data_IF_932337667819
#
_entry.id   IF_932337667819
#
_cell.length_a   1.000
_cell.length_b   1.000
_cell.length_c   1.000
_cell.angle_alpha   90.00
_cell.angle_beta   90.00
_cell.angle_gamma   90.00
#
_symmetry.space_group_name_H-M   'P 1'
#
loop_
_entity.id
_entity.type
_entity.pdbx_description
1 polymer ?
#
# COMPACT_ATOMS: atom_id res chain seq x y z
N UNK A 1 0.02 -64.42 9.18
CA UNK A 1 -1.19 -64.97 9.24
C UNK A 1 -2.47 -63.94 9.78
N UNK A 2 -3.01 -63.75 8.94
CA UNK A 2 -4.53 -63.26 9.31
C UNK A 2 -5.32 -64.17 10.58
N UNK A 3 -5.43 -63.17 11.62
CA UNK A 3 -6.38 -63.76 12.28
C UNK A 3 -7.52 -63.41 11.75
N UNK A 4 -8.17 -63.69 10.80
CA UNK A 4 -9.54 -63.83 9.76
C UNK A 4 -10.92 -63.68 11.23
N UNK A 5 -11.36 -62.74 12.23
CA UNK A 5 -12.27 -63.83 12.68
C UNK A 5 -13.40 -64.46 11.95
N UNK A 6 -13.92 -65.37 12.59
CA UNK A 6 -15.35 -66.29 12.16
C UNK A 6 -16.87 -65.61 12.63
N UNK A 7 -17.40 -65.92 11.54
CA UNK A 7 -19.25 -65.90 12.09
C UNK A 7 -19.18 -66.37 13.53
N UNK A 8 -18.63 -67.66 13.97
CA UNK A 8 -18.63 -68.78 15.11
C UNK A 8 -18.12 -67.58 16.26
N UNK A 9 -17.03 -67.32 16.37
CA UNK A 9 -16.41 -66.16 17.25
C UNK A 9 -16.98 -65.00 17.41
N UNK A 10 -17.84 -64.88 16.30
CA UNK A 10 -18.82 -63.85 16.87
C UNK A 10 -19.85 -63.85 17.57
N UNK A 11 -20.44 -65.33 17.04
CA UNK A 11 -21.63 -65.60 17.97
C UNK A 11 -21.40 -66.07 19.34
N UNK A 12 -20.12 -66.25 19.82
CA UNK A 12 -19.41 -66.52 21.08
C UNK A 12 -19.11 -65.09 22.00
N UNK A 13 -18.68 -63.78 20.88
CA UNK A 13 -18.64 -62.73 21.32
C UNK A 13 -20.26 -62.05 22.05
N UNK A 14 -21.23 -62.27 21.37
CA UNK A 14 -22.90 -62.29 21.39
C UNK A 14 -22.90 -62.29 22.37
N UNK A 15 -22.96 -63.87 22.77
CA UNK A 15 -23.16 -65.05 24.39
C UNK A 15 -22.37 -64.05 25.14
N UNK A 16 -21.08 -63.56 25.16
CA UNK A 16 -20.38 -63.35 26.51
C UNK A 16 -21.10 -61.75 26.34
N UNK A 17 -21.36 -60.44 25.45
CA UNK A 17 -22.31 -59.72 25.59
C UNK A 17 -23.69 -59.84 25.91
N UNK A 18 -24.18 -60.57 25.96
CA UNK A 18 -25.68 -60.74 26.26
C UNK A 18 -26.53 -60.06 25.66
N UNK A 19 -26.14 -60.24 23.85
CA UNK A 19 -26.62 -59.97 23.04
C UNK A 19 -27.53 -61.18 22.27
N UNK A 20 -28.69 -60.56 21.55
CA UNK A 20 -29.31 -61.76 20.61
C UNK A 20 -28.47 -61.25 19.06
N UNK A 21 -28.74 -62.42 18.33
CA UNK A 21 -28.15 -62.10 16.76
C UNK A 21 -29.36 -61.36 16.33
N UNK A 22 -30.57 -61.51 16.82
CA UNK A 22 -31.76 -60.37 16.07
C UNK A 22 -32.08 -59.01 16.70
N UNK A 23 -31.23 -58.83 17.66
CA UNK A 23 -30.85 -57.32 18.20
C UNK A 23 -29.80 -56.82 17.21
N UNK A 24 -28.95 -56.91 16.07
CA UNK A 24 -28.24 -56.60 15.29
C UNK A 24 -28.95 -56.26 13.89
N UNK A 25 -28.00 -55.35 13.26
CA UNK A 25 -28.35 -55.51 11.60
C UNK A 25 -27.61 -56.38 10.79
N UNK A 26 -27.91 -57.46 10.38
CA UNK A 26 -27.69 -58.59 9.14
C UNK A 26 -26.28 -58.48 8.46
N UNK A 27 -25.74 -57.05 8.48
CA UNK A 27 -24.32 -56.96 8.57
C UNK A 27 -23.40 -56.60 10.05
N UNK A 28 -22.35 -57.52 10.46
CA UNK A 28 -21.21 -57.64 10.92
C UNK A 28 -20.24 -56.95 10.69
N UNK A 29 -19.06 -56.14 10.88
CA UNK A 29 -17.74 -55.79 11.04
C UNK A 29 -17.17 -55.50 11.68
N UNK A 30 -16.01 -56.42 11.20
CA UNK A 30 -14.49 -56.53 11.95
C UNK A 30 -13.85 -55.75 11.41
N UNK A 31 -13.10 -55.26 12.19
CA UNK A 31 -12.04 -53.89 11.81
C UNK A 31 -10.35 -54.37 12.28
N UNK A 32 -9.61 -53.88 11.23
CA UNK A 32 -8.52 -54.21 11.32
C UNK A 32 -7.61 -53.42 10.96
N UNK A 33 -6.31 -53.15 11.86
CA UNK A 33 -5.08 -52.09 11.74
C UNK A 33 -4.90 -52.65 9.97
N UNK A 34 -4.24 -52.10 9.19
CA UNK A 34 -3.03 -52.41 8.01
C UNK A 34 -2.04 -52.68 8.82
N UNK A 35 -1.11 -53.68 8.52
CA UNK A 35 0.43 -54.01 8.96
C UNK A 35 0.98 -52.66 8.71
N UNK A 36 1.16 -52.14 7.48
CA UNK A 36 1.82 -51.02 6.94
C UNK A 36 1.24 -49.86 6.75
N UNK A 37 1.95 -48.54 7.18
CA UNK A 37 1.47 -47.58 6.22
C UNK A 37 0.47 -46.93 7.67
N UNK A 38 0.44 -47.37 8.84
CA UNK A 38 -0.74 -46.94 9.82
C UNK A 38 -0.16 -45.57 10.23
N UNK A 39 0.64 -44.77 9.91
CA UNK A 39 0.98 -43.48 10.42
C UNK A 39 1.79 -42.39 9.00
N UNK A 40 1.48 -42.97 7.91
CA UNK A 40 1.88 -42.68 6.76
C UNK A 40 1.31 -41.17 6.86
N UNK A 41 2.68 -40.38 6.90
CA UNK A 41 2.77 -38.82 6.46
C UNK A 41 2.24 -37.98 5.46
N UNK A 42 2.08 -39.09 4.62
CA UNK A 42 1.27 -38.75 3.40
C UNK A 42 -0.10 -38.18 2.98
N UNK A 43 -0.55 -38.25 4.21
CA UNK A 43 -2.30 -38.06 4.21
C UNK A 43 -2.84 -36.78 5.41
N UNK A 44 -3.31 -35.87 4.88
CA UNK A 44 -3.32 -34.82 6.59
C UNK A 44 -5.10 -34.94 6.38
N UNK A 45 -5.48 -34.55 7.81
CA UNK A 45 -6.77 -34.00 7.48
C UNK A 45 -6.80 -32.24 7.48
N UNK A 46 -7.64 -31.76 6.60
CA UNK A 46 -8.38 -30.96 6.68
C UNK A 46 -9.48 -30.02 6.96
N UNK A 47 -9.73 -29.95 8.32
CA UNK A 47 -11.44 -29.44 8.11
C UNK A 47 -11.84 -27.98 7.01
N UNK A 48 -12.72 -28.41 6.48
CA UNK A 48 -13.63 -27.67 5.60
C UNK A 48 -15.00 -26.88 6.22
N UNK A 49 -14.58 -25.80 6.06
CA UNK A 49 -16.22 -25.07 6.72
C UNK A 49 -17.26 -25.35 5.65
N UNK A 50 -18.41 -24.85 5.53
CA UNK A 50 -19.27 -24.77 4.78
C UNK A 50 -19.31 -23.96 3.13
N UNK A 51 -18.36 -23.22 3.33
CA UNK A 51 -17.75 -22.24 2.24
C UNK A 51 -17.45 -23.13 1.15
N UNK A 52 -15.79 -23.51 2.25
CA UNK A 52 -14.84 -24.15 1.15
C UNK A 52 -15.35 -25.86 0.95
N UNK A 53 -16.07 -26.27 1.57
CA UNK A 53 -16.89 -27.51 1.11
C UNK A 53 -17.64 -27.46 -0.09
N UNK A 54 -18.51 -26.10 -0.58
CA UNK A 54 -19.25 -25.84 -1.16
C UNK A 54 -18.39 -25.60 -2.24
N UNK A 55 -17.35 -25.06 -2.42
CA UNK A 55 -16.54 -24.67 -3.46
C UNK A 55 -15.53 -26.43 -3.83
N UNK A 56 -15.35 -26.76 -3.02
CA UNK A 56 -14.76 -28.28 -3.42
C UNK A 56 -15.56 -29.16 -3.92
N UNK A 57 -17.22 -29.08 -3.93
CA UNK A 57 -18.12 -30.14 -3.54
C UNK A 57 -18.29 -29.58 -5.26
N UNK A 58 -17.99 -28.55 -5.59
CA UNK A 58 -17.98 -28.50 -7.18
C UNK A 58 -17.39 -28.29 -7.74
N UNK A 59 -16.29 -28.96 -7.64
CA UNK A 59 -14.87 -29.20 -8.79
C UNK A 59 -13.68 -27.74 -8.63
N UNK A 60 -13.83 -26.86 -7.21
CA UNK A 60 -13.33 -25.78 -8.03
C UNK A 60 -12.23 -26.07 -7.24
N UNK A 61 -10.75 -25.61 -7.85
CA UNK A 61 -9.49 -25.73 -6.86
C UNK A 61 -9.08 -24.44 -5.60
N UNK A 62 -8.38 -25.38 -4.69
CA UNK A 62 -7.82 -24.69 -3.55
C UNK A 62 -6.25 -24.70 -3.72
N UNK A 63 -5.84 -23.12 -3.50
CA UNK A 63 -4.21 -23.08 -3.48
C UNK A 63 -3.70 -22.91 -2.51
N UNK A 64 -2.54 -24.05 -2.02
CA UNK A 64 -1.63 -23.91 -0.75
C UNK A 64 -0.48 -22.66 -1.32
N UNK A 65 0.03 -21.30 -0.55
CA UNK A 65 0.14 -20.16 -0.67
C UNK A 65 1.47 -19.81 0.80
N UNK A 66 2.70 -20.20 0.46
CA UNK A 66 3.59 -19.29 1.37
C UNK A 66 5.15 -19.88 1.00
N UNK A 67 6.00 -19.09 1.23
CA UNK A 67 7.07 -19.39 0.79
C UNK A 67 7.95 -20.26 2.23
N UNK A 68 9.23 -20.74 2.26
CA UNK A 68 9.84 -21.34 3.37
C UNK A 68 9.70 -20.28 4.98
N UNK A 69 9.87 -19.00 4.46
CA UNK A 69 9.85 -18.46 5.91
C UNK A 69 8.65 -17.93 6.33
N UNK A 70 7.92 -18.36 5.35
CA UNK A 70 6.25 -17.68 6.09
C UNK A 70 5.22 -18.93 6.16
N UNK A 71 4.13 -18.82 7.46
CA UNK A 71 2.83 -19.68 7.46
C UNK A 71 2.28 -19.61 6.36
N UNK A 72 1.63 -21.20 6.31
CA UNK A 72 1.07 -21.55 5.42
C UNK A 72 -0.64 -20.79 4.92
N UNK A 73 -0.71 -20.31 4.18
CA UNK A 73 -2.19 -19.83 3.71
C UNK A 73 -2.81 -20.95 2.81
N UNK A 74 -3.83 -21.42 2.83
CA UNK A 74 -5.04 -21.54 2.10
C UNK A 74 -5.78 -20.81 1.14
N UNK A 75 -5.62 -20.80 -0.33
CA UNK A 75 -6.38 -19.59 -0.70
C UNK A 75 -7.65 -20.32 -1.81
N UNK A 76 -8.62 -19.86 -1.90
CA UNK A 76 -9.86 -19.95 -2.58
C UNK A 76 -9.57 -19.04 -3.65
N UNK A 77 -10.63 -18.98 -5.26
CA UNK A 77 -10.19 -17.75 -5.92
C UNK A 77 -10.97 -16.69 -5.35
N UNK A 78 -11.78 -16.70 -4.50
CA UNK A 78 -12.25 -14.82 -3.55
C UNK A 78 -11.76 -14.99 -1.69
N UNK A 79 -11.46 -15.63 -1.17
CA UNK A 79 -10.81 -15.24 0.21
C UNK A 79 -9.72 -16.25 0.36
N UNK A 80 -9.02 -16.12 1.75
CA UNK A 80 -7.64 -16.23 2.13
C UNK A 80 -7.86 -16.90 3.40
N UNK A 81 -7.63 -17.99 3.80
CA UNK A 81 -7.54 -18.40 5.18
C UNK A 81 -6.72 -19.21 5.67
N UNK A 82 -6.21 -19.06 7.42
CA UNK A 82 -4.76 -19.00 7.93
C UNK A 82 -5.16 -20.18 8.27
N UNK A 83 -3.69 -21.35 8.11
CA UNK A 83 -4.18 -23.11 8.05
C UNK A 83 -3.32 -23.07 8.95
N UNK A 84 -3.96 -23.38 10.73
CA UNK A 84 -3.42 -24.11 11.88
C UNK A 84 -3.35 -25.56 12.11
N UNK A 85 -2.15 -26.10 12.46
CA UNK A 85 -2.23 -27.45 12.78
C UNK A 85 -3.18 -27.58 14.56
N UNK A 86 -3.91 -28.46 14.31
CA UNK A 86 -4.77 -28.41 15.69
C UNK A 86 -4.92 -30.04 16.41
N UNK A 87 -4.02 -30.45 17.65
CA UNK A 87 -4.00 -31.68 18.04
C UNK A 87 -5.46 -31.72 19.09
N UNK A 88 -5.87 -33.45 19.07
CA UNK A 88 -6.35 -34.02 19.90
C UNK A 88 -6.60 -34.87 20.65
N UNK A 89 -7.16 -34.77 21.76
CA UNK A 89 -6.99 -36.02 22.56
C UNK A 89 -7.32 -36.82 22.18
N UNK A 90 -8.48 -37.43 21.13
CA UNK A 90 -8.91 -38.63 20.59
C UNK A 90 -8.25 -39.55 18.86
N UNK A 91 -7.97 -40.56 19.09
CA UNK A 91 -7.66 -40.89 18.00
C UNK A 91 -8.46 -41.00 17.02
N UNK A 92 -8.21 -40.02 15.92
CA UNK A 92 -9.17 -40.34 14.46
C UNK A 92 -8.58 -41.18 13.31
N UNK A 93 -9.27 -42.31 13.35
CA UNK A 93 -9.22 -43.33 12.46
C UNK A 93 -9.85 -43.59 11.05
N UNK A 94 -8.96 -42.82 10.07
CA UNK A 94 -9.13 -43.08 8.74
C UNK A 94 -9.70 -44.34 8.22
N UNK A 95 -10.89 -45.27 7.68
CA UNK A 95 -12.07 -46.38 7.57
C UNK A 95 -12.66 -46.19 6.58
N UNK A 96 -11.51 -47.15 5.27
CA UNK A 96 -12.92 -47.08 3.86
C UNK A 96 -13.53 -48.49 4.02
N UNK A 97 -14.76 -47.66 3.47
CA UNK A 97 -16.34 -48.02 3.29
C UNK A 97 -16.30 -48.92 4.41
N UNK A 98 -16.59 -48.31 6.12
CA UNK A 98 -17.48 -48.31 6.95
C UNK A 98 -19.00 -47.86 7.10
N UNK A 99 -19.36 -48.75 7.04
CA UNK A 99 -21.47 -48.64 7.34
C UNK A 99 -21.36 -47.90 8.57
N UNK A 100 -21.93 -47.43 8.54
CA UNK A 100 -22.74 -46.73 9.28
C UNK A 100 -24.64 -47.58 9.78
N UNK A 101 -24.85 -47.43 11.52
CA UNK A 101 -26.02 -48.30 11.79
C UNK A 101 -27.32 -47.36 10.43
N UNK A 102 -27.18 -46.25 10.33
CA UNK A 102 -27.93 -45.40 9.24
C UNK A 102 -28.28 -45.25 7.81
N UNK A 103 -26.91 -46.25 7.51
CA UNK A 103 -26.63 -46.22 6.20
C UNK A 103 -27.05 -47.62 5.11
N UNK A 104 -27.71 -48.23 5.89
CA UNK A 104 -28.62 -49.44 5.42
C UNK A 104 -30.18 -49.47 5.50
N UNK A 105 -30.36 -48.69 4.73
CA UNK A 105 -31.87 -48.73 3.94
C UNK A 105 -32.76 -50.24 3.13
N UNK A 106 -31.32 -51.03 2.61
CA UNK A 106 -31.94 -51.82 2.16
C UNK A 106 -32.13 -53.07 3.33
N UNK A 107 -33.25 -53.49 3.69
CA UNK A 107 -33.61 -54.76 4.07
C UNK A 107 -34.15 -55.47 3.25
N UNK A 108 -32.98 -56.15 2.46
CA UNK A 108 -33.41 -57.31 1.70
C UNK A 108 -33.24 -58.58 2.67
N UNK A 109 -34.68 -59.15 3.04
CA UNK A 109 -35.19 -60.24 3.54
C UNK A 109 -33.92 -61.65 2.65
N UNK A 110 -32.58 -61.34 3.39
CA UNK A 110 -32.11 -62.20 3.08
C UNK A 110 -31.27 -62.65 4.62
N UNK A 111 -31.57 -63.97 5.06
CA UNK A 111 -31.80 -64.73 5.99
C UNK A 111 -30.44 -65.35 6.87
N UNK A 112 -29.33 -64.88 6.04
CA UNK A 112 -27.80 -64.78 6.16
C UNK A 112 -27.19 -63.92 6.54
N UNK A 113 -26.50 -63.55 8.21
CA UNK A 113 -25.94 -62.77 8.49
C UNK A 113 -24.44 -62.76 8.14
N UNK A 114 -23.89 -61.50 7.38
CA UNK A 114 -22.44 -61.34 6.84
C UNK A 114 -21.64 -60.86 7.20
N UNK A 115 -20.68 -61.38 6.93
CA UNK A 115 -19.37 -60.48 7.65
C UNK A 115 -18.72 -59.93 7.14
N UNK A 116 -18.11 -58.43 7.36
CA UNK A 116 -17.54 -57.63 6.40
C UNK A 116 -16.15 -57.17 7.05
N UNK A 117 -14.86 -57.14 6.28
CA UNK A 117 -13.47 -56.90 6.65
C UNK A 117 -13.54 -55.62 6.28
N UNK A 118 -13.45 -54.70 7.24
CA UNK A 118 -12.93 -53.16 7.15
C UNK A 118 -11.58 -52.87 7.69
N UNK A 119 -10.33 -52.00 7.26
CA UNK A 119 -9.44 -51.91 7.45
C UNK A 119 -9.36 -50.43 7.42
N UNK A 120 -8.88 -49.93 9.27
CA UNK A 120 -8.25 -49.03 9.35
C UNK A 120 -6.92 -48.56 8.42
N UNK A 121 -6.78 -47.38 7.26
CA UNK A 121 -5.98 -46.84 6.75
C UNK A 121 -4.56 -46.24 7.43
N UNK A 122 -5.14 -45.14 7.90
CA UNK A 122 -4.06 -44.75 9.05
C UNK A 122 -4.66 -43.73 10.10
N UNK A 123 -4.42 -43.30 10.96
CA UNK A 123 -4.48 -42.74 12.47
C UNK A 123 -4.05 -41.34 12.65
N UNK A 124 -4.41 -40.45 12.79
CA UNK A 124 -4.53 -39.30 13.28
C UNK A 124 -4.67 -38.32 14.53
N UNK A 125 -3.93 -38.16 14.97
CA UNK A 125 -3.96 -37.19 16.42
C UNK A 125 -3.78 -35.79 15.95
N UNK A 126 -3.81 -34.85 14.39
CA UNK A 126 -3.84 -33.70 14.26
C UNK A 126 -4.98 -33.64 13.45
N UNK A 127 -5.48 -32.46 13.05
CA UNK A 127 -5.70 -32.06 11.70
C UNK A 127 -5.57 -30.39 11.25
N UNK A 128 -5.36 -29.88 10.35
CA UNK A 128 -5.36 -28.77 9.74
C UNK A 128 -6.80 -27.96 9.95
N UNK A 129 -6.59 -26.63 10.68
CA UNK A 129 -7.76 -25.90 10.54
C UNK A 129 -7.78 -24.57 9.78
N UNK A 130 -8.50 -24.44 8.67
CA UNK A 130 -8.41 -23.32 8.08
C UNK A 130 -9.56 -22.95 8.21
N UNK A 131 -8.81 -21.14 8.74
CA UNK A 131 -9.69 -19.80 9.61
C UNK A 131 -9.39 -18.95 8.38
N UNK A 132 -11.21 -18.15 7.95
CA UNK A 132 -11.04 -16.97 6.77
C UNK A 132 -9.93 -15.67 7.68
N UNK A 133 -9.19 -15.11 6.95
CA UNK A 133 -8.29 -14.48 7.30
C UNK A 133 -8.17 -12.93 6.32
N UNK A 134 -7.80 -11.43 6.33
CA UNK A 134 -7.69 -10.79 5.65
C UNK A 134 -6.19 -10.68 5.23
N UNK A 135 -5.66 -11.07 3.88
CA UNK A 135 -4.46 -11.39 3.60
C UNK A 135 -3.68 -10.29 3.85
N UNK A 136 -2.39 -10.78 4.25
CA UNK A 136 -0.95 -9.86 4.26
C UNK A 136 -0.65 -9.26 3.26
N UNK A 137 -0.97 -7.89 2.95
CA UNK A 137 -0.18 -7.51 1.62
C UNK A 137 0.88 -6.94 1.90
N UNK A 138 1.32 -7.17 3.20
CA UNK A 138 2.86 -6.15 3.19
C UNK A 138 3.75 -6.55 2.15
N UNK A 139 4.10 -8.18 1.86
CA UNK A 139 5.35 -8.45 0.67
C UNK A 139 4.49 -7.85 -0.74
N UNK A 140 3.12 -7.68 -1.32
CA UNK A 140 2.71 -6.85 -2.00
C UNK A 140 3.32 -5.89 -2.52
N UNK A 141 3.09 -4.90 -1.20
CA UNK A 141 3.84 -3.82 -1.28
C UNK A 141 5.55 -3.65 -0.97
N UNK A 142 6.02 -4.63 -0.58
CA UNK A 142 7.59 -4.21 -0.61
C UNK A 142 8.20 -5.43 -2.20
N UNK A 143 7.16 -5.95 -3.16
CA UNK A 143 7.69 -6.13 -4.15
C UNK A 143 7.60 -5.07 -5.10
N UNK A 144 6.27 -3.96 -5.73
CA UNK A 144 5.70 -2.98 -5.88
C UNK A 144 6.82 -1.97 -6.02
N UNK A 145 7.07 -1.58 -4.36
CA UNK A 145 8.06 -0.54 -4.21
C UNK A 145 9.77 -1.08 -4.64
N UNK A 146 10.11 -2.17 -5.12
CA UNK A 146 11.46 -2.68 -5.66
C UNK A 146 10.98 -1.81 -6.97
N UNK A 147 9.74 -1.60 -8.11
CA UNK A 147 9.98 -1.33 -9.23
C UNK A 147 8.95 -0.06 -8.66
N UNK A 148 8.94 0.76 -8.21
CA UNK A 148 8.77 1.83 -8.19
C UNK A 148 8.32 3.13 -10.14
N UNK A 149 7.63 3.40 -10.26
CA UNK A 149 7.69 3.66 -11.85
C UNK A 149 7.49 5.88 -11.55
N UNK A 150 8.95 6.25 -12.15
CA UNK A 150 9.09 7.70 -11.61
C UNK A 150 8.70 8.50 -12.93
N UNK A 151 8.64 7.63 -14.16
CA UNK A 151 9.09 8.56 -15.28
C UNK A 151 9.62 7.95 -15.96
N UNK A 152 9.59 8.03 -17.61
CA UNK A 152 10.36 7.27 -18.69
C UNK A 152 11.61 7.44 -18.53
N UNK A 153 12.30 8.86 -17.80
CA UNK A 153 13.34 9.24 -17.87
C UNK A 153 14.35 8.29 -16.81
N UNK A 154 14.19 8.07 -15.19
CA UNK A 154 14.14 7.33 -14.60
C UNK A 154 14.20 5.86 -14.56
N UNK A 155 13.78 5.27 -15.61
CA UNK A 155 13.77 4.06 -15.71
C UNK A 155 15.32 2.65 -15.74
N UNK A 156 15.97 3.71 -15.74
CA UNK A 156 17.68 3.50 -15.96
C UNK A 156 18.11 2.45 -14.85
N UNK A 157 17.65 3.38 -13.89
CA UNK A 157 17.98 3.18 -12.27
C UNK A 157 17.07 1.80 -12.19
N UNK A 158 16.00 1.07 -12.90
CA UNK A 158 15.09 0.12 -12.56
C UNK A 158 15.62 -0.94 -12.39
N UNK A 159 15.10 -2.44 -11.69
CA UNK A 159 15.70 -3.49 -12.07
C UNK A 159 14.65 -4.19 -12.95
N UNK A 160 15.08 -4.87 -14.11
CA UNK A 160 13.89 -5.39 -14.66
C UNK A 160 13.30 -6.65 -14.21
N UNK A 161 13.87 -7.45 -13.40
CA UNK A 161 13.85 -8.66 -12.54
C UNK A 161 12.94 -8.45 -11.19
N UNK A 162 12.68 -7.08 -11.29
CA UNK A 162 11.76 -6.36 -9.65
C UNK A 162 10.29 -6.15 -10.54
N UNK A 163 10.03 -6.66 -11.65
CA UNK A 163 8.80 -6.16 -12.53
C UNK A 163 8.39 -7.21 -12.48
N UNK A 164 7.28 -7.17 -11.70
CA UNK A 164 5.93 -8.65 -11.81
C UNK A 164 4.35 -8.24 -12.82
N UNK A 165 4.23 -9.45 -13.41
CA UNK A 165 3.30 -9.66 -13.97
C UNK A 165 1.91 -9.83 -12.45
N UNK A 166 0.62 -9.84 -13.15
CA UNK A 166 -0.53 -10.42 -12.12
C UNK A 166 -0.29 -11.59 -12.05
N UNK A 167 0.05 -12.59 -12.49
CA UNK A 167 0.33 -14.13 -12.36
C UNK A 167 1.62 -14.14 -11.76
N UNK A 168 2.60 -13.28 -12.01
CA UNK A 168 4.08 -13.67 -11.28
C UNK A 168 3.60 -12.97 -9.57
N UNK A 169 2.71 -12.11 -9.41
CA UNK A 169 2.28 -11.70 -8.18
C UNK A 169 1.44 -12.58 -7.34
N UNK A 170 0.09 -12.99 -8.19
CA UNK A 170 -0.19 -14.23 -7.71
C UNK A 170 0.27 -15.36 -6.98
N UNK A 171 1.14 -15.65 -7.31
CA UNK A 171 2.28 -17.23 -7.05
C UNK A 171 2.83 -16.55 -5.37
N UNK A 172 3.26 -14.93 -5.50
CA UNK A 172 4.34 -14.73 -4.68
C UNK A 172 3.58 -14.29 -3.43
N UNK A 173 2.38 -14.04 -3.15
CA UNK A 173 1.81 -13.05 -2.59
C UNK A 173 0.33 -14.11 -1.82
N UNK A 174 0.15 -14.26 -0.55
CA UNK A 174 -0.36 -14.93 0.26
C UNK A 174 -1.33 -14.51 0.08
N UNK A 175 -2.45 -14.32 -1.04
CA UNK A 175 -3.95 -13.47 -0.54
C UNK A 175 -4.64 -14.84 -2.15
N UNK A 176 -5.92 -14.37 -2.13
CA UNK A 176 -6.82 -15.16 -3.32
C UNK A 176 -6.48 -14.18 -4.17
N UNK A 177 -7.37 -14.58 -5.40
CA UNK A 177 -6.75 -13.67 -6.67
C UNK A 177 -7.79 -12.93 -6.65
N UNK A 178 -9.15 -12.61 -5.86
CA UNK A 178 -10.19 -11.71 -5.93
C UNK A 178 -9.52 -10.51 -4.85
N UNK A 179 -8.73 -11.00 -4.09
CA UNK A 179 -8.06 -10.25 -3.03
C UNK A 179 -7.30 -9.26 -3.29
N UNK A 180 -6.14 -10.09 -4.11
CA UNK A 180 -4.93 -9.32 -4.37
C UNK A 180 -5.71 -8.24 -5.50
N UNK A 181 -6.71 -8.72 -6.51
CA UNK A 181 -7.00 -7.56 -7.97
C UNK A 181 -7.71 -6.46 -6.71
N UNK A 182 -8.27 -6.49 -5.56
CA UNK A 182 -9.01 -5.31 -4.73
C UNK A 182 -7.82 -4.96 -4.29
N UNK A 183 -7.04 -5.04 -3.70
CA UNK A 183 -5.42 -4.71 -3.22
C UNK A 183 -5.10 -3.78 -4.53
N UNK A 184 -4.82 -4.23 -5.21
CA UNK A 184 -4.09 -3.63 -6.25
C UNK A 184 -4.85 -2.52 -6.77
N UNK A 185 -6.55 -2.65 -7.11
CA UNK A 185 -7.37 -1.42 -7.43
C UNK A 185 -7.25 -0.29 -6.33
N UNK A 186 -7.19 -0.91 -5.31
CA UNK A 186 -7.08 0.42 -4.22
C UNK A 186 -5.76 1.18 -4.11
N UNK A 187 -4.59 0.65 -4.69
CA UNK A 187 -2.95 0.85 -4.72
C UNK A 187 -2.70 1.88 -6.20
N UNK A 188 -1.87 2.81 -5.99
CA UNK A 188 -1.72 3.73 -6.83
C UNK A 188 -1.08 2.77 -7.67
N UNK A 189 -1.29 2.26 -8.53
CA UNK A 189 -0.52 1.02 -9.04
C UNK A 189 -1.05 1.33 -10.95
N UNK A 190 -0.08 0.93 -12.10
CA UNK A 190 -0.57 0.53 -13.28
C UNK A 190 -0.31 0.03 -14.03
N UNK A 191 -0.35 -1.11 -15.26
CA UNK A 191 0.09 -1.72 -15.95
C UNK A 191 0.99 -0.92 -17.20
N UNK A 192 1.75 -1.19 -17.00
CA UNK A 192 2.89 -0.45 -18.30
C UNK A 192 3.47 -1.82 -19.00
N UNK A 193 3.48 -2.14 -20.11
CA UNK A 193 4.10 -3.72 -20.65
C UNK A 193 3.70 -4.92 -20.19
N UNK A 194 2.67 -5.06 -19.63
CA UNK A 194 1.94 -6.17 -18.98
C UNK A 194 2.30 -6.21 -17.41
N UNK A 195 3.65 -5.49 -17.32
CA UNK A 195 4.08 -5.46 -15.52
C UNK A 195 3.12 -4.79 -14.73
N UNK A 196 3.26 -4.87 -13.23
CA UNK A 196 2.04 -3.97 -12.93
C UNK A 196 3.13 -2.71 -11.89
N UNK A 197 2.96 -1.81 -12.06
CA UNK A 197 3.72 -0.95 -11.55
C UNK A 197 3.14 -0.09 -10.48
N UNK A 198 4.05 0.10 -9.47
CA UNK A 198 3.19 1.07 -8.37
C UNK A 198 4.01 2.74 -8.91
N UNK A 199 3.38 3.86 -9.09
CA UNK A 199 3.35 5.34 -9.52
C UNK A 199 4.03 5.71 -8.51
N UNK A 200 4.71 6.55 -8.52
CA UNK A 200 5.98 7.69 -7.78
C UNK A 200 4.26 8.72 -7.27
N UNK A 201 4.53 9.21 -6.23
CA UNK A 201 3.42 9.99 -5.79
C UNK A 201 3.52 11.68 -6.70
N UNK A 202 4.61 12.10 -6.67
CA UNK A 202 4.95 12.99 -7.65
C UNK A 202 5.09 13.09 -9.08
N UNK A 203 5.03 11.92 -9.45
CA UNK A 203 4.82 11.37 -11.06
C UNK A 203 3.13 11.14 -11.35
N UNK A 204 2.23 10.71 -10.15
CA UNK A 204 1.14 10.34 -10.28
C UNK A 204 0.20 11.17 -10.78
N UNK A 205 0.84 12.63 -9.28
CA UNK A 205 0.15 14.15 -9.57
C UNK A 205 0.46 14.74 -10.91
N UNK A 206 1.65 14.68 -11.03
CA UNK A 206 1.73 15.18 -12.16
C UNK A 206 1.14 14.75 -13.44
N UNK A 207 0.78 13.63 -13.98
CA UNK A 207 -0.28 13.23 -14.84
C UNK A 207 -1.63 13.27 -14.72
N UNK A 208 -1.83 13.21 -13.44
CA UNK A 208 -3.35 13.23 -13.31
C UNK A 208 -3.45 15.22 -13.44
N UNK A 209 -2.65 15.77 -12.90
CA UNK A 209 -2.49 17.14 -13.21
C UNK A 209 -2.63 17.43 -15.21
N UNK A 210 -2.02 17.17 -15.83
CA UNK A 210 -2.65 17.21 -16.97
C UNK A 210 -3.52 16.89 -17.77
N UNK A 211 -4.12 16.23 -17.41
CA UNK A 211 -5.60 15.06 -17.47
C UNK A 211 -6.38 16.09 -17.36
N UNK A 212 -6.68 16.46 -15.88
CA UNK A 212 -7.53 18.14 -15.42
C UNK A 212 -7.88 18.98 -16.18
N UNK A 213 -6.34 19.61 -16.96
CA UNK A 213 -5.79 20.67 -17.24
C UNK A 213 -7.01 20.46 -18.81
N UNK A 214 -6.79 19.60 -19.24
CA UNK A 214 -7.72 19.36 -20.43
C UNK A 214 -9.16 19.86 -20.69
N UNK A 215 -9.58 19.65 -19.29
CA UNK A 215 -11.02 20.16 -18.99
C UNK A 215 -10.93 21.68 -19.33
N UNK A 216 -10.50 22.39 -19.06
CA UNK A 216 -10.54 23.47 -19.38
C UNK A 216 -9.73 24.27 -20.98
N UNK A 217 -8.72 23.37 -21.13
CA UNK A 217 -8.07 23.74 -22.49
C UNK A 217 -9.56 23.44 -23.39
N UNK A 218 -9.81 22.32 -23.31
CA UNK A 218 -10.92 22.09 -24.50
C UNK A 218 -12.09 22.21 -24.45
N UNK A 219 -12.55 22.76 -23.39
CA UNK A 219 -13.35 24.03 -22.60
C UNK A 219 -14.71 22.76 -22.07
N UNK A 220 -14.40 21.61 -21.47
CA UNK A 220 -15.15 20.40 -21.71
C UNK A 220 -16.30 20.77 -20.04
N UNK A 221 -17.17 20.05 -20.13
CA UNK A 221 -18.26 20.05 -18.98
C UNK A 221 -17.53 18.75 -18.48
N UNK A 222 -17.46 18.64 -16.89
CA UNK A 222 -16.97 17.18 -15.98
C UNK A 222 -17.44 16.08 -16.61
N UNK A 223 -18.54 16.29 -17.22
CA UNK A 223 -19.27 14.46 -17.57
C UNK A 223 -19.14 14.26 -19.04
N UNK A 224 -18.04 15.31 -19.91
CA UNK A 224 -17.95 15.37 -21.11
C UNK A 224 -16.97 14.82 -21.49
N UNK A 225 -16.01 14.22 -20.60
CA UNK A 225 -15.02 14.04 -20.83
C UNK A 225 -14.26 13.05 -21.99
N UNK A 226 -13.38 13.09 -22.79
CA UNK A 226 -13.39 12.17 -24.35
C UNK A 226 -12.06 11.42 -23.84
N UNK A 227 -11.93 10.36 -24.14
CA UNK A 227 -10.88 9.31 -23.82
C UNK A 227 -9.63 9.08 -25.13
N UNK A 228 -10.19 9.99 -25.93
CA UNK A 228 -9.32 8.88 -27.17
C UNK A 228 -8.55 10.68 -27.19
N UNK A 229 -9.10 12.21 -27.20
CA UNK A 229 -8.73 13.15 -26.64
C UNK A 229 -7.33 13.11 -25.95
N UNK A 230 -8.24 12.97 -24.60
CA UNK A 230 -7.30 12.85 -23.49
C UNK A 230 -5.78 11.97 -23.75
N UNK A 231 -5.76 10.90 -24.41
CA UNK A 231 -4.66 9.96 -24.87
C UNK A 231 -4.23 10.81 -25.65
N UNK A 232 -4.68 11.09 -26.74
CA UNK A 232 -3.63 11.74 -28.00
C UNK A 232 -3.25 13.31 -27.56
N UNK A 233 -3.59 13.89 -26.87
CA UNK A 233 -3.18 15.09 -26.04
C UNK A 233 -1.94 15.18 -25.59
N UNK A 234 -2.11 13.66 -24.37
CA UNK A 234 -0.87 13.47 -23.32
C UNK A 234 0.10 12.30 -24.03
N UNK A 235 0.52 11.86 -24.87
CA UNK A 235 1.08 10.95 -25.68
C UNK A 235 2.38 11.26 -25.82
N UNK A 236 2.96 12.52 -25.39
CA UNK A 236 4.41 13.13 -25.81
C UNK A 236 4.53 13.45 -24.18
N UNK A 237 3.56 13.76 -23.39
CA UNK A 237 4.09 13.70 -22.08
C UNK A 237 4.03 12.64 -20.70
N UNK A 238 3.05 11.43 -21.17
CA UNK A 238 3.44 11.01 -20.62
C UNK A 238 3.05 9.35 -21.60
N UNK A 239 3.62 8.00 -21.13
CA UNK A 239 3.08 6.63 -21.56
C UNK A 239 1.33 6.74 -21.64
N UNK A 240 0.92 6.27 -22.45
CA UNK A 240 0.28 5.60 -22.96
C UNK A 240 -0.92 4.82 -22.42
N UNK A 241 -0.30 4.07 -21.38
CA UNK A 241 -0.86 2.76 -20.44
C UNK A 241 -1.13 3.61 -19.57
N UNK A 242 0.02 4.49 -18.89
CA UNK A 242 -0.59 5.13 -17.38
C UNK A 242 -1.45 6.29 -17.71
N UNK A 243 -1.51 7.15 -19.13
CA UNK A 243 -2.31 7.89 -19.14
C UNK A 243 -3.90 7.12 -19.08
N UNK A 244 -3.86 5.71 -19.82
CA UNK A 244 -5.09 5.07 -19.77
C UNK A 244 -5.48 4.46 -18.63
N UNK A 245 -4.41 4.04 -17.88
CA UNK A 245 -4.67 3.21 -16.20
C UNK A 245 -5.05 4.09 -15.25
N UNK A 246 -4.44 5.45 -15.28
CA UNK A 246 -5.19 6.77 -14.62
C UNK A 246 -6.46 7.09 -14.96
N UNK A 247 -6.74 7.10 -16.24
CA UNK A 247 -8.02 7.48 -16.86
C UNK A 247 -8.83 6.49 -16.43
N UNK A 248 -8.80 5.19 -16.14
CA UNK A 248 -9.91 4.19 -15.92
C UNK A 248 -9.94 4.32 -14.56
N UNK A 249 -8.91 4.70 -13.59
CA UNK A 249 -8.81 4.71 -12.10
C UNK A 249 -9.99 6.02 -11.78
N UNK A 250 -9.51 7.29 -12.62
CA UNK A 250 -10.56 8.43 -11.78
C UNK A 250 -11.55 8.42 -12.98
N UNK A 251 -12.21 8.20 -14.12
CA UNK A 251 -12.94 8.18 -14.38
C UNK A 251 -14.02 7.20 -14.49
N UNK A 252 -15.65 7.68 -14.83
CA UNK A 252 -16.29 6.58 -15.20
C UNK A 252 -17.43 6.84 -16.21
N UNK A 253 -17.95 5.92 -16.97
CA UNK A 253 -18.87 5.93 -17.78
C UNK A 253 -19.93 7.10 -17.42
N UNK A 254 -20.18 7.98 -18.68
CA UNK A 254 -20.88 9.25 -17.97
C UNK A 254 -22.49 9.09 -19.51
N UNK A 255 -22.07 9.17 -20.62
CA UNK A 255 -23.40 9.13 -21.48
C UNK A 255 -22.32 9.50 -23.07
N UNK A 256 -23.51 8.70 -23.69
CA UNK A 256 -23.23 8.35 -24.95
C UNK A 256 -23.52 9.43 -25.93
N UNK A 257 -22.86 10.70 -26.94
CA UNK A 257 -23.40 11.58 -27.84
C UNK A 257 -22.76 11.39 -28.61
N UNK A 258 -23.47 10.90 -30.06
CA UNK A 258 -22.79 10.93 -31.11
C UNK A 258 -21.78 9.70 -31.69
N UNK A 259 -22.42 8.37 -30.67
CA UNK A 259 -21.71 7.07 -30.99
C UNK A 259 -20.43 7.24 -30.12
N UNK A 260 -19.74 8.33 -29.68
CA UNK A 260 -19.00 8.63 -28.34
C UNK A 260 -19.26 7.99 -27.40
N UNK A 261 -18.58 7.70 -26.70
CA UNK A 261 -18.52 7.35 -25.00
C UNK A 261 -18.12 8.09 -24.63
N UNK A 262 -18.54 9.17 -23.68
CA UNK A 262 -17.79 10.01 -22.72
C UNK A 262 -18.12 10.04 -21.42
N UNK A 263 -16.94 10.34 -20.62
CA UNK A 263 -16.70 10.06 -19.00
C UNK A 263 -16.76 11.43 -18.59
N UNK A 264 -17.13 10.55 -17.48
CA UNK A 264 -17.14 11.65 -15.78
C UNK A 264 -15.86 11.61 -14.71
N UNK A 265 -15.01 12.49 -14.05
CA UNK A 265 -14.36 12.19 -13.41
C UNK A 265 -15.03 11.79 -11.73
N UNK A 266 -14.45 10.58 -11.24
CA UNK A 266 -14.95 10.36 -9.90
C UNK A 266 -14.63 11.57 -8.92
N UNK A 267 -15.38 12.36 -8.40
CA UNK A 267 -15.06 13.63 -7.77
C UNK A 267 -14.46 13.21 -6.66
N UNK A 268 -14.78 11.88 -5.86
CA UNK A 268 -14.71 11.81 -4.50
C UNK A 268 -12.88 11.07 -4.48
N UNK A 269 -12.40 10.12 -6.04
CA UNK A 269 -11.33 9.90 -5.74
C UNK A 269 -9.99 11.42 -6.12
N UNK A 270 -10.64 12.15 -6.78
CA UNK A 270 -9.91 13.27 -7.63
C UNK A 270 -9.46 14.10 -6.24
N UNK A 271 -10.80 14.79 -5.44
CA UNK A 271 -10.71 15.89 -4.67
C UNK A 271 -9.61 14.60 -3.25
N UNK A 272 -10.51 13.60 -2.63
CA UNK A 272 -9.28 12.90 -2.15
C UNK A 272 -7.47 12.79 -2.01
N UNK A 273 -7.52 12.51 -3.32
CA UNK A 273 -6.06 12.66 -3.97
C UNK A 273 -5.56 13.78 -3.72
N UNK A 274 -5.93 14.87 -4.31
CA UNK A 274 -5.78 16.47 -3.81
C UNK A 274 -5.37 16.47 -2.20
N UNK A 275 -6.30 15.77 -1.49
CA UNK A 275 -6.34 16.53 -0.05
C UNK A 275 -4.91 15.62 0.31
N UNK A 276 -4.32 14.40 0.14
CA UNK A 276 -3.45 13.30 0.01
C UNK A 276 -2.26 14.09 -0.58
N UNK A 277 -2.15 15.23 -1.39
CA UNK A 277 -0.96 16.06 -1.92
C UNK A 277 -0.99 16.96 -0.82
N UNK A 278 -1.77 17.50 -0.45
CA UNK A 278 -1.64 18.76 0.34
C UNK A 278 -1.38 18.35 2.03
N UNK A 279 -1.64 17.06 2.09
CA UNK A 279 -1.01 16.61 3.79
C UNK A 279 0.59 16.30 3.63
N UNK A 280 0.39 15.83 1.99
CA UNK A 280 1.57 14.90 1.82
C UNK A 280 3.19 16.24 2.25
N UNK A 281 2.74 17.11 1.62
CA UNK A 281 4.18 17.77 2.53
C UNK A 281 3.90 18.79 4.02
N UNK A 282 2.71 18.20 4.39
CA UNK A 282 2.28 19.16 5.53
C UNK A 282 1.70 18.54 6.81
N UNK A 283 3.34 18.38 7.74
CA UNK A 283 3.09 17.64 8.64
C UNK A 283 1.86 17.98 9.95
N UNK A 284 1.59 19.34 10.30
CA UNK A 284 0.24 19.88 11.13
C UNK A 284 0.07 20.82 10.13
N UNK A 285 -1.74 21.00 9.69
CA UNK A 285 -2.04 21.41 9.08
C UNK A 285 -3.34 22.04 9.66
N UNK A 286 -3.54 23.13 10.05
CA UNK A 286 -5.32 24.00 10.44
C UNK A 286 -6.44 23.41 9.87
N UNK A 287 -7.11 22.70 10.75
CA UNK A 287 -8.10 22.59 9.25
C UNK A 287 -9.20 23.21 8.41
N UNK A 288 -9.07 24.84 9.33
CA UNK A 288 -9.75 25.72 8.62
C UNK A 288 -8.79 25.98 6.95
N UNK A 289 -7.70 26.12 7.29
CA UNK A 289 -6.50 26.88 6.12
C UNK A 289 -6.44 25.71 5.10
N UNK A 290 -6.80 24.55 5.55
CA UNK A 290 -6.26 22.97 4.88
C UNK A 290 -7.71 23.00 3.87
N UNK A 291 -8.88 22.98 4.82
CA UNK A 291 -9.96 23.04 3.72
C UNK A 291 -10.23 24.18 2.99
N UNK A 292 -9.66 25.33 3.19
CA UNK A 292 -9.43 26.41 2.02
C UNK A 292 -8.40 26.09 0.81
N UNK A 293 -6.95 25.67 1.68
CA UNK A 293 -5.90 25.60 0.28
C UNK A 293 -6.99 24.00 -0.25
N UNK A 294 -7.68 23.27 -0.06
CA UNK A 294 -8.27 22.02 -0.73
C UNK A 294 -9.26 22.11 -1.59
N UNK A 295 -10.00 23.09 -1.32
CA UNK A 295 -11.12 24.09 -2.74
C UNK A 295 -10.54 24.41 -3.22
N UNK A 296 -9.69 25.21 -3.04
CA UNK A 296 -8.44 26.00 -4.01
C UNK A 296 -7.77 25.41 -5.22
N UNK A 297 -7.42 23.95 -4.98
CA UNK A 297 -6.56 23.25 -5.37
C UNK A 297 -7.59 22.09 -6.57
N UNK A 298 -8.89 21.61 -6.18
CA UNK A 298 -9.51 20.90 -6.95
C UNK A 298 -10.14 21.70 -8.05
N UNK A 299 -10.36 21.02 -9.37
CA UNK A 299 -11.11 21.48 -10.27
C UNK A 299 -12.20 22.61 -10.08
N UNK A 300 -12.97 23.21 -10.76
CA UNK A 300 -14.15 23.95 -10.62
C UNK A 300 -14.83 22.37 -10.82
N UNK A 301 -16.28 22.98 -10.24
CA UNK A 301 -17.27 22.20 -10.01
C UNK A 301 -17.16 20.85 -8.91
N UNK A 302 -16.25 20.89 -8.61
CA UNK A 302 -15.49 19.41 -7.73
C UNK A 302 -15.64 20.38 -6.15
N UNK A 303 -15.92 19.46 -5.62
CA UNK A 303 -16.54 19.55 -4.10
C UNK A 303 -15.79 19.19 -3.17
N UNK A 304 -14.82 19.73 -2.44
CA UNK A 304 -13.99 18.62 -1.10
C UNK A 304 -15.07 18.88 -0.29
N UNK A 305 -15.54 17.57 0.92
CA UNK A 305 -16.17 17.56 1.73
C UNK A 305 -14.80 16.82 2.83
N UNK A 306 -15.03 17.10 4.09
CA UNK A 306 -14.68 16.75 5.27
C UNK A 306 -14.09 14.93 5.30
N UNK A 307 -15.55 14.37 5.47
CA UNK A 307 -15.50 12.97 5.25
C UNK A 307 -15.08 12.11 4.48
N UNK A 308 -14.79 12.57 3.17
CA UNK A 308 -13.67 12.14 2.36
C UNK A 308 -12.53 11.90 2.83
N UNK A 309 -12.14 12.37 3.76
CA UNK A 309 -10.32 12.06 4.42
C UNK A 309 -10.61 11.29 5.30
N UNK A 310 -11.71 11.61 6.45
CA UNK A 310 -11.51 10.30 7.34
C UNK A 310 -12.10 9.25 7.56
N UNK A 311 -11.00 8.20 6.75
CA UNK A 311 -10.91 6.89 6.40
C UNK A 311 -9.92 6.53 5.62
N UNK A 312 -9.19 7.13 5.05
CA UNK A 312 -8.29 6.77 4.47
C UNK A 312 -6.85 6.53 5.61
N UNK A 313 -6.29 4.97 5.42
CA UNK A 313 -5.31 4.81 6.29
C UNK A 313 -4.00 5.31 5.84
N UNK A 314 -3.86 5.75 4.67
CA UNK A 314 -2.86 6.00 3.98
C UNK A 314 -2.55 7.92 3.92
N UNK A 315 -3.26 8.37 4.60
CA UNK A 315 -3.13 9.71 4.97
C UNK A 315 -1.61 9.70 6.05
N UNK A 316 -0.69 10.12 4.92
CA UNK A 316 0.64 10.07 5.45
C UNK A 316 1.31 9.17 5.19
N UNK A 317 2.89 9.30 4.38
CA UNK A 317 4.09 8.72 4.21
C UNK A 317 4.88 8.50 5.62
N UNK A 318 4.07 9.43 6.87
CA UNK A 318 4.51 9.41 7.75
C UNK A 318 5.84 8.45 8.31
N UNK A 319 5.21 7.07 8.09
CA UNK A 319 6.24 6.01 8.22
C UNK A 319 7.37 5.84 7.34
N UNK A 320 7.12 5.85 6.12
CA UNK A 320 8.57 5.91 4.85
C UNK A 320 9.00 7.32 5.45
N UNK A 321 8.62 8.73 5.33
CA UNK A 321 9.60 10.00 5.64
C UNK A 321 10.01 9.47 7.10
N UNK A 322 9.46 8.96 8.21
CA UNK A 322 10.16 8.79 9.46
C UNK A 322 11.28 7.12 9.26
N UNK A 323 10.97 6.64 7.92
CA UNK A 323 11.97 5.48 7.95
C UNK A 323 13.58 6.51 7.06
N UNK A 324 13.15 7.41 6.07
CA UNK A 324 14.21 7.95 5.70
C UNK A 324 14.65 9.28 6.54
N UNK A 325 13.92 9.52 7.58
CA UNK A 325 14.56 10.76 8.54
C UNK A 325 15.28 9.39 9.58
N UNK A 326 14.74 8.35 10.24
CA UNK A 326 15.38 7.02 10.38
C UNK A 326 16.96 6.94 9.95
N UNK A 327 16.72 6.32 8.44
CA UNK A 327 18.15 6.11 7.90
C UNK A 327 19.41 7.32 8.24
N UNK A 328 18.77 8.27 7.44
CA UNK A 328 19.35 9.62 7.51
C UNK A 328 20.21 9.76 9.32
N UNK A 329 19.32 9.97 10.01
CA UNK A 329 19.39 10.08 11.49
C UNK A 329 20.55 8.55 11.79
N UNK A 330 20.62 7.18 11.40
CA UNK A 330 21.60 6.69 11.40
C UNK A 330 22.78 6.97 10.95
N UNK A 331 22.80 7.20 9.21
CA UNK A 331 24.04 7.15 8.19
C UNK A 331 24.39 8.43 9.38
N UNK A 332 24.16 9.39 10.06
CA UNK A 332 24.70 10.68 11.06
C UNK A 332 25.29 10.45 11.67
N UNK A 333 24.55 9.63 12.60
CA UNK A 333 25.04 8.97 13.73
C UNK A 333 26.25 7.73 13.79
N UNK A 334 26.31 6.69 12.74
CA UNK A 334 27.72 5.99 12.31
C UNK A 334 28.71 6.97 11.66
N UNK A 335 28.07 8.10 11.06
CA UNK A 335 29.02 9.15 10.91
C UNK A 335 29.98 9.96 12.21
N UNK A 336 29.13 10.54 13.05
CA UNK A 336 29.66 10.37 14.61
C UNK A 336 30.30 9.64 15.45
N UNK A 337 29.99 8.40 15.02
CA UNK A 337 30.82 7.14 16.16
C UNK A 337 31.80 7.10 15.40
N UNK A 338 32.09 7.04 14.06
CA UNK A 338 33.21 6.63 13.19
C UNK A 338 34.45 7.59 13.61
N UNK A 339 33.73 8.43 14.15
CA UNK A 339 34.77 9.87 14.33
C UNK A 339 35.45 9.50 15.48
N UNK A 340 34.64 8.54 16.91
CA UNK A 340 35.27 8.28 18.02
C UNK A 340 35.53 7.01 18.00
N UNK A 341 36.59 6.28 17.44
CA UNK A 341 37.52 5.33 17.37
C UNK A 341 38.57 5.14 17.02
N UNK A 342 39.48 5.64 18.10
CA UNK A 342 41.01 4.53 18.45
C UNK A 342 41.08 4.17 19.57
N UNK A 343 41.01 3.55 19.92
CA UNK A 343 42.00 2.75 21.27
C UNK A 343 40.98 1.65 21.43
N UNK A 344 42.06 -0.08 21.02
CA UNK A 344 42.51 -1.10 21.99
C UNK A 344 41.11 -2.16 22.51
N UNK A 345 41.08 -3.54 21.67
CA UNK A 345 41.01 -5.05 22.47
C UNK A 345 41.13 -5.10 23.63
N UNK A 346 40.42 -6.03 24.07
CA UNK A 346 40.15 -7.37 24.02
C UNK A 346 39.46 -7.97 25.14
N UNK A 347 38.98 -9.60 25.11
CA UNK A 347 37.58 -10.04 25.54
C UNK A 347 37.31 -10.38 27.24
N UNK A 348 36.62 -10.90 27.60
CA UNK A 348 36.36 -12.15 28.52
C UNK A 348 34.95 -12.21 29.83
N UNK A 349 34.29 -13.23 29.13
CA UNK A 349 33.30 -13.70 29.99
C UNK A 349 31.99 -13.38 31.46
N UNK A 350 30.67 -13.78 31.08
CA UNK A 350 29.92 -14.23 32.35
C UNK A 350 29.22 -13.13 33.33
N UNK A 351 27.52 -13.04 32.70
CA UNK A 351 26.55 -13.39 33.66
C UNK A 351 26.98 -12.74 35.20
N UNK A 352 26.38 -11.19 34.98
CA UNK A 352 25.15 -10.38 35.99
C UNK A 352 24.48 -9.59 35.48
N UNK A 353 23.03 -9.53 35.47
CA UNK A 353 22.45 -8.64 35.01
C UNK A 353 22.62 -7.68 35.83
N UNK A 354 24.00 -6.99 36.00
CA UNK A 354 23.83 -5.43 37.02
C UNK A 354 22.58 -4.59 36.61
N UNK A 355 22.32 -3.57 37.69
CA UNK A 355 21.52 -2.31 37.13
C UNK A 355 22.51 -1.61 36.86
N UNK A 356 22.07 -0.59 35.83
CA UNK A 356 23.06 0.52 35.44
C UNK A 356 23.24 1.98 36.99
N UNK A 357 24.61 1.83 37.46
CA UNK A 357 24.59 3.02 38.78
C UNK A 357 24.23 4.22 38.20
N UNK A 358 23.47 5.13 39.10
CA UNK A 358 22.95 6.34 38.92
C UNK A 358 24.01 7.06 38.57
N UNK A 359 24.32 8.37 37.76
CA UNK A 359 25.16 9.57 37.65
C UNK A 359 24.04 10.44 37.86
N UNK A 360 24.86 11.28 38.64
CA UNK A 360 24.20 12.62 38.93
C UNK A 360 25.13 13.86 38.63
N UNK A 361 24.34 14.58 37.88
CA UNK A 361 25.12 15.50 37.09
C UNK A 361 24.85 16.64 37.45
N UNK A 362 23.76 17.01 38.48
CA UNK A 362 23.03 18.68 38.56
C UNK A 362 22.86 18.57 40.14
N UNK A 363 22.58 17.27 40.93
CA UNK A 363 22.13 17.30 42.39
C UNK A 363 23.49 16.30 42.77
N UNK A 364 23.57 16.64 44.22
CA UNK A 364 24.28 16.26 45.30
C UNK A 364 23.69 15.39 46.23
N UNK A 365 23.63 13.95 46.41
CA UNK A 365 22.81 13.24 46.83
C UNK A 365 23.55 13.10 48.47
N UNK A 366 22.20 13.17 49.26
CA UNK A 366 22.49 13.28 51.17
C UNK A 366 23.27 11.64 51.52
N UNK A 367 23.41 11.07 50.59
CA UNK A 367 23.79 9.59 51.48
C UNK A 367 25.12 9.39 50.49
N UNK A 368 26.74 9.10 51.64
CA UNK A 368 28.09 9.28 51.33
C UNK A 368 28.17 8.32 50.67
N UNK A 369 27.61 7.46 50.20
CA UNK A 369 28.24 6.52 49.33
C UNK A 369 28.02 6.69 47.76
N UNK A 370 26.70 7.66 47.74
CA UNK A 370 26.56 7.99 46.19
C UNK A 370 27.16 9.32 45.59
N UNK A 371 28.23 9.73 46.44
CA UNK A 371 29.03 10.75 46.25
C UNK A 371 30.23 10.54 45.07
N UNK A 372 30.43 9.19 45.41
CA UNK A 372 31.13 9.28 44.18
C UNK A 372 31.00 8.81 42.45
N UNK A 373 29.58 8.79 42.64
CA UNK A 373 28.98 8.90 40.98
C UNK A 373 28.35 10.41 40.61
N UNK A 374 29.08 11.23 41.41
CA UNK A 374 28.61 12.72 41.15
C UNK A 374 29.63 13.34 40.38
N UNK A 375 29.12 13.82 38.55
CA UNK A 375 30.26 13.79 37.93
C UNK A 375 30.77 15.66 38.20
N UNK A 376 32.17 15.97 38.02
CA UNK A 376 32.37 16.79 38.31
C UNK A 376 32.08 17.81 37.56
N UNK A 377 31.32 19.52 38.03
CA UNK A 377 31.20 20.52 36.88
C UNK A 377 32.15 20.59 35.66
N UNK A 378 32.29 20.57 34.64
CA UNK A 378 33.28 20.84 33.85
C UNK A 378 33.81 22.86 33.68
N UNK A 379 34.38 23.44 34.21
CA UNK A 379 34.71 24.70 33.67
C UNK A 379 34.76 24.84 32.39
N UNK A 380 34.46 26.03 31.87
CA UNK A 380 34.59 26.54 30.18
C UNK A 380 36.49 26.65 30.22
N UNK A 381 36.32 26.22 28.87
CA UNK A 381 37.97 26.06 28.25
C UNK A 381 37.98 27.26 28.17
N UNK A 382 39.96 27.11 28.54
CA UNK A 382 40.60 28.36 28.05
C UNK A 382 40.44 28.56 26.57
N UNK A 383 39.65 29.47 25.84
CA UNK A 383 39.63 29.74 24.71
C UNK A 383 41.14 30.79 23.86
N UNK A 384 42.01 30.77 24.31
CA UNK A 384 43.06 31.82 24.61
C UNK A 384 43.99 30.94 23.12
N UNK A 385 44.37 29.88 22.82
CA UNK A 385 44.89 29.02 21.92
C UNK A 385 43.95 29.25 20.62
N UNK A 386 42.43 29.02 20.64
CA UNK A 386 41.81 29.32 19.07
C UNK A 386 41.67 30.60 18.78
N UNK A 387 41.31 31.17 19.50
CA UNK A 387 41.68 32.90 19.34
C UNK A 387 43.63 33.24 18.10
N UNK A 388 44.13 32.41 19.05
CA UNK A 388 45.57 33.12 18.44
C UNK A 388 45.74 32.18 16.85
N UNK A 389 45.31 31.06 17.20
CA UNK A 389 44.99 30.50 15.45
C UNK A 389 44.26 31.37 14.81
N UNK A 390 43.16 31.44 14.70
CA UNK A 390 42.50 32.58 13.95
C UNK A 390 43.15 33.95 13.28
N UNK A 391 43.97 34.67 14.62
CA UNK A 391 44.61 35.72 14.11
C UNK A 391 45.44 35.34 13.59
N UNK A 392 46.37 33.92 13.27
CA UNK A 392 47.64 33.06 12.53
C UNK A 392 47.01 33.23 11.38
N UNK A 393 45.32 32.96 11.10
CA UNK A 393 44.73 32.67 9.64
C UNK A 393 44.35 33.85 8.87
N UNK A 394 44.06 34.57 9.86
CA UNK A 394 43.88 36.15 9.47
C UNK A 394 44.86 36.37 8.55
N UNK A 395 46.26 36.49 9.10
CA UNK A 395 47.60 36.81 8.41
C UNK A 395 47.95 36.50 6.93
N UNK A 396 47.81 35.08 6.85
CA UNK A 396 47.82 34.41 5.29
C UNK A 396 46.82 34.87 4.77
N UNK A 397 47.47 35.90 3.75
CA UNK A 397 47.32 36.33 2.50
C UNK A 397 46.01 35.19 1.85
N UNK A 398 44.77 35.24 1.53
CA UNK A 398 44.33 34.42 0.56
C UNK A 398 44.92 35.12 -0.86
N UNK A 399 45.50 33.77 -1.62
CA UNK A 399 45.51 33.67 -2.88
C UNK A 399 44.64 33.59 -3.99
N UNK A 400 44.25 34.14 -4.94
CA UNK A 400 42.58 34.39 -5.31
C UNK A 400 42.46 33.90 -6.32
N UNK A 401 43.32 32.74 -7.15
CA UNK A 401 43.18 32.29 -8.00
C UNK A 401 42.59 30.94 -8.68
N UNK A 402 42.11 30.53 -7.49
CA UNK A 402 40.41 29.57 -7.95
C UNK A 402 39.55 29.61 -6.72
N UNK A 403 38.85 30.86 -6.98
CA UNK A 403 37.18 30.85 -6.40
C UNK A 403 36.19 30.60 -7.32
N UNK A 404 35.49 29.39 -7.19
CA UNK A 404 34.42 29.43 -8.18
C UNK A 404 33.36 30.14 -7.93
N UNK A 405 33.04 30.77 -9.20
CA UNK A 405 32.04 32.11 -8.86
C UNK A 405 30.23 31.38 -8.67
N UNK A 406 29.67 30.21 -9.25
CA UNK A 406 29.07 29.66 -8.90
C UNK A 406 28.84 29.28 -7.21
N UNK A 407 29.40 28.82 -6.28
CA UNK A 407 29.31 29.02 -5.28
C UNK A 407 29.30 29.92 -4.35
N UNK A 408 29.27 31.09 -4.97
CA UNK A 408 28.95 32.82 -4.63
C UNK A 408 27.35 32.79 -4.68
N UNK A 409 26.20 32.09 -5.27
CA UNK A 409 25.18 32.45 -5.55
C UNK A 409 24.52 33.14 -4.06
N UNK A 410 23.72 34.09 -4.25
CA UNK A 410 23.41 34.33 -3.21
C UNK A 410 22.17 33.72 -2.47
N UNK A 411 22.29 32.76 -1.01
CA UNK A 411 21.43 32.39 -0.27
C UNK A 411 20.20 32.98 -0.56
N UNK A 412 19.04 31.76 -0.44
CA UNK A 412 17.67 31.80 -0.48
C UNK A 412 17.34 32.52 0.25
N UNK A 413 16.39 33.72 0.05
CA UNK A 413 15.96 34.88 1.10
C UNK A 413 15.37 34.12 2.15
N UNK A 414 16.04 34.70 3.40
CA UNK A 414 15.14 34.16 4.81
C UNK A 414 14.30 34.10 5.39
N UNK A 415 13.09 33.90 6.42
CA UNK A 415 12.04 33.84 6.37
C UNK A 415 11.81 35.04 6.58
N UNK A 416 12.57 36.21 7.62
CA UNK A 416 12.55 37.54 7.56
C UNK A 416 12.61 38.59 6.20
N UNK A 417 13.45 38.06 5.78
CA UNK A 417 13.71 38.73 4.59
C UNK A 417 12.61 39.28 3.16
N UNK A 418 11.85 38.00 3.09
CA UNK A 418 10.78 37.37 2.71
C UNK A 418 9.47 38.19 3.49
N UNK A 419 9.77 38.71 4.70
CA UNK A 419 8.17 39.25 4.96
C UNK A 419 8.67 40.97 5.57
N UNK A 420 10.06 41.25 5.17
CA UNK A 420 10.41 42.86 5.08
C UNK A 420 10.19 42.97 3.49
N UNK A 421 10.43 42.28 2.85
CA UNK A 421 10.09 42.82 1.34
C UNK A 421 8.84 42.69 0.74
N UNK A 422 7.82 41.73 1.48
CA UNK A 422 6.73 41.94 0.95
C UNK A 422 5.77 42.95 0.80
N UNK A 423 5.98 43.75 2.33
CA UNK A 423 5.39 44.81 2.20
C UNK A 423 5.86 45.87 1.16
N UNK A 424 6.78 46.02 0.55
CA UNK A 424 7.14 46.93 0.10
C UNK A 424 6.90 46.16 -1.80
N UNK A 425 6.92 45.18 -1.70
CA UNK A 425 6.34 44.20 -3.16
C UNK A 425 4.52 44.51 -2.94
N UNK A 426 4.07 44.29 -2.73
CA UNK A 426 3.11 44.81 -2.54
C UNK A 426 2.40 46.27 -2.63
N UNK A 427 2.92 47.26 -2.34
CA UNK A 427 3.08 48.46 -2.92
C UNK A 427 3.61 48.51 -4.12
N UNK A 428 4.30 48.29 -4.66
CA UNK A 428 4.73 47.88 -5.93
C UNK A 428 4.03 47.22 -6.98
N UNK A 429 3.00 46.27 -6.58
CA UNK A 429 2.25 45.22 -7.41
C UNK A 429 1.48 45.85 -7.71
N UNK A 430 0.12 47.06 -6.31
CA UNK A 430 -0.84 48.03 -6.67
C UNK A 430 -0.25 48.79 -7.85
N UNK A 431 0.77 49.72 -8.38
CA UNK A 431 1.14 50.61 -9.20
C UNK A 431 1.65 50.12 -10.38
N UNK A 432 2.55 48.23 -10.50
CA UNK A 432 2.69 48.00 -11.85
C UNK A 432 0.96 47.42 -12.34
N UNK A 433 0.35 47.02 -11.50
CA UNK A 433 -0.80 46.95 -11.44
C UNK A 433 -1.97 47.94 -12.60
N UNK A 434 -1.80 48.86 -11.79
CA UNK A 434 -2.33 50.51 -12.12
C UNK A 434 -1.39 50.87 -13.30
N UNK A 435 -0.27 50.61 -13.16
CA UNK A 435 0.65 51.50 -14.75
C UNK A 435 -0.27 50.44 -16.37
N UNK A 436 -0.17 48.70 -15.94
CA UNK A 436 -0.77 48.23 -16.85
C UNK A 436 -2.02 48.26 -17.33
N UNK A 437 -2.91 48.51 -16.08
CA UNK A 437 -4.22 48.92 -16.44
C UNK A 437 -4.26 50.24 -17.16
N UNK A 438 -3.58 51.60 -17.10
CA UNK A 438 -3.34 52.73 -17.74
C UNK A 438 -3.10 52.02 -19.14
N UNK A 439 -1.93 51.36 -19.48
CA UNK A 439 -1.84 50.99 -20.45
C UNK A 439 -2.64 50.32 -21.50
N UNK A 440 -3.65 49.47 -20.36
CA UNK A 440 -4.91 49.10 -21.22
C UNK A 440 -5.56 50.06 -22.06
N UNK A 441 -5.82 50.88 -21.14
CA UNK A 441 -6.67 51.93 -21.16
C UNK A 441 -6.26 52.76 -22.53
N UNK A 442 -4.87 52.94 -22.87
CA UNK A 442 -4.31 53.82 -23.87
C UNK A 442 -4.37 53.11 -25.04
N UNK A 443 -4.04 51.53 -25.08
CA UNK A 443 -4.13 50.61 -26.01
C UNK A 443 -5.72 50.45 -26.64
N UNK A 444 -6.33 50.40 -25.48
CA UNK A 444 -8.06 50.13 -26.29
C UNK A 444 -8.28 51.72 -26.60
N UNK A 445 -7.48 52.96 -26.40
CA UNK A 445 -8.36 53.88 -27.14
C UNK A 445 -7.58 54.23 -28.25
N UNK A 446 -6.15 53.56 -28.70
CA UNK A 446 -5.34 54.07 -29.74
C UNK A 446 -6.26 53.03 -30.58
N UNK A 447 -7.01 51.69 -30.01
CA UNK A 447 -7.46 50.53 -31.20
C UNK A 447 -8.63 51.22 -31.62
N UNK A 448 -9.35 52.14 -30.89
CA UNK A 448 -11.05 52.96 -30.47
C UNK A 448 -10.54 54.07 -31.84
N UNK A 449 -9.49 54.59 -31.58
CA UNK A 449 -9.53 55.73 -32.86
C UNK A 449 -8.94 54.95 -34.01
N UNK A 450 -8.16 53.77 -34.10
CA UNK A 450 -8.32 53.06 -35.55
C UNK A 450 -9.76 52.81 -35.79
N UNK A 451 -10.36 52.22 -35.35
CA UNK A 451 -11.82 51.32 -35.58
C UNK A 451 -12.62 52.67 -36.16
N UNK A 452 -12.79 53.94 -35.23
CA UNK A 452 -13.21 54.65 -36.10
C UNK A 452 -13.53 55.52 -37.43
N UNK A 453 -12.04 55.49 -38.10
CA UNK A 453 -12.38 55.80 -39.38
C UNK A 453 -12.81 54.87 -40.13
N UNK A 454 -13.18 53.43 -40.42
CA UNK A 454 -13.40 51.97 -40.98
C UNK A 454 -14.87 52.00 -40.57
N UNK A 455 -15.72 52.68 -39.24
CA UNK A 455 -16.63 52.21 -39.87
C UNK A 455 -17.60 53.44 -40.23
N UNK A 456 -17.19 54.36 -39.94
CA UNK A 456 -17.94 55.93 -40.94
C UNK A 456 -18.76 55.64 -42.17
N UNK A 457 -17.80 54.66 -43.01
CA UNK A 457 -17.85 54.45 -44.35
C UNK A 457 -18.97 53.59 -44.79
N UNK A 458 -19.19 53.05 -43.68
CA UNK A 458 -20.12 51.63 -44.29
C UNK A 458 -22.00 51.49 -43.81
N UNK A 459 -21.99 52.66 -42.74
CA UNK A 459 -22.98 52.92 -42.50
C UNK A 459 -24.25 53.82 -43.20
N UNK A 460 -23.77 54.00 -43.74
CA UNK A 460 -24.88 55.08 -44.94
C UNK A 460 -25.67 54.65 -45.74
N UNK A 461 -25.70 53.27 -45.78
CA UNK A 461 -26.84 52.64 -47.17
C UNK A 461 -27.93 51.84 -46.99
N UNK A 462 -28.19 51.31 -45.54
CA UNK A 462 -29.35 50.39 -44.76
C UNK A 462 -29.74 51.21 -43.85
N UNK A 463 -31.11 52.16 -44.08
CA UNK A 463 -32.19 51.89 -43.40
C UNK A 463 -33.18 52.89 -44.22
N UNK A 464 -33.92 52.34 -45.01
CA UNK A 464 -35.20 52.74 -45.35
C UNK A 464 -36.19 51.47 -45.26
N UNK A 465 -37.46 51.54 -44.88
CA UNK A 465 -38.87 50.93 -44.56
C UNK A 465 -38.87 49.84 -43.87
N UNK A 466 -39.11 50.11 -42.58
CA UNK A 466 -41.11 49.85 -42.61
C UNK A 466 -41.08 49.68 -40.98
N UNK A 467 -41.91 50.55 -41.03
CA UNK A 467 -43.05 50.50 -40.08
C UNK A 467 -44.84 50.44 -40.62
N UNK A 468 -45.94 50.76 -40.46
CA UNK A 468 -46.55 49.91 -38.87
C UNK A 468 -47.71 48.94 -38.83
N UNK A 469 -47.44 48.19 -37.22
CA UNK A 469 -48.73 48.46 -36.40
C UNK A 469 -48.48 47.73 -35.21
#
# INVERSE_FOLDING_TARGET
>A
MENKRTLDEIKEILKHAKLQLDDLKTTSQTIYFTENNLYENNLKLLQLDATLLGEVSQGKTLYIKGDDDEDVVLCSETQTYQVTEAETSNSLLLVDKLKFADSDQNNSEQDEHILNKVSVRSIFYDYLEAVPIKPHLKKLRQLLNGSVYKGREYEFEVDPSKCYTFEELDKKVQASTKELKEALDEMDVVTLNGKIRLLDFEYHFKVLSYMLKLIDENSWQLDEIDYQETVESLEDLAPKEIVTGLFEKYTEESQVVDSMQLYRYKEDKVCTFFAKVLLYGAGKFNLSDFMQAWKESVPDGMTPAEDMVYGEKNIGHLEDEALKRRERLKALKRKREGDKSCENENPGDKSAVELPKPVFRSYRPANEELNDFVKESSAPGDVTAQVKDHLEAAKSGVVIDQLDVAALAPRKPDWDLKRDVAKKLLKLERQTQRAIAELIRDRLKERSRSDDLAVMVNAGVSDQVREPT
#
